data_IF_841601400096
#
_entry.id   IF_841601400096
#
_cell.length_a   1.000
_cell.length_b   1.000
_cell.length_c   1.000
_cell.angle_alpha   90.00
_cell.angle_beta   90.00
_cell.angle_gamma   90.00
#
_symmetry.space_group_name_H-M   'P 1'
#
loop_
_entity.id
_entity.type
_entity.pdbx_description
1 polymer ?
#
# COMPACT_ATOMS: atom_id res chain seq x y z
N UNK A 1 11.97 -6.79 -1.99
CA UNK A 1 12.87 -7.76 -2.75
C UNK A 1 13.46 -7.34 -4.24
N UNK A 2 12.50 -6.39 -4.71
CA UNK A 2 12.09 -6.23 -6.45
C UNK A 2 12.99 -5.85 -6.80
N UNK A 3 14.15 -5.10 -6.30
CA UNK A 3 15.52 -4.65 -6.32
C UNK A 3 16.82 -5.54 -6.57
N UNK A 4 16.91 -6.81 -5.59
CA UNK A 4 18.00 -7.57 -5.00
C UNK A 4 18.49 -8.50 -6.47
N UNK A 5 17.53 -8.61 -7.31
CA UNK A 5 18.37 -9.15 -8.39
C UNK A 5 19.41 -8.57 -9.66
N UNK A 6 18.61 -7.36 -9.63
CA UNK A 6 19.09 -6.26 -10.54
C UNK A 6 20.74 -5.49 -9.49
N UNK A 7 20.72 -5.44 -7.95
CA UNK A 7 21.98 -5.31 -7.64
C UNK A 7 22.90 -6.57 -7.65
N UNK A 8 22.43 -7.67 -7.86
CA UNK A 8 23.07 -8.88 -7.95
C UNK A 8 24.03 -9.34 -9.30
N UNK A 9 23.24 -8.80 -10.66
CA UNK A 9 23.73 -9.05 -11.70
C UNK A 9 24.84 -7.84 -12.69
N UNK A 10 24.10 -6.12 -12.02
CA UNK A 10 24.90 -4.86 -11.91
C UNK A 10 25.08 -4.58 -11.42
N UNK A 11 24.92 -4.68 -10.23
CA UNK A 11 25.18 -3.92 -9.02
C UNK A 11 26.94 -3.65 -8.91
N UNK A 12 27.68 -2.85 -7.77
CA UNK A 12 28.96 -3.88 -7.02
C UNK A 12 28.53 -3.34 -5.53
N UNK A 13 28.94 -4.92 -4.79
CA UNK A 13 28.49 -5.03 -3.97
C UNK A 13 29.20 -3.65 -3.17
N UNK A 14 30.42 -2.81 -3.20
CA UNK A 14 31.27 -2.22 -2.57
C UNK A 14 30.57 -1.07 -2.70
N UNK A 15 29.67 -0.39 -3.44
CA UNK A 15 29.30 0.54 -3.77
C UNK A 15 27.81 0.39 -3.00
N UNK A 16 26.97 -0.71 -3.30
CA UNK A 16 25.86 -1.13 -2.28
C UNK A 16 26.15 -0.81 -0.45
N UNK A 17 27.19 -1.47 -0.23
CA UNK A 17 27.58 -1.25 0.82
C UNK A 17 27.73 0.25 1.40
N UNK A 18 28.63 0.74 0.77
CA UNK A 18 29.27 1.86 1.30
C UNK A 18 27.60 2.54 1.15
N UNK A 19 26.88 2.97 0.15
CA UNK A 19 25.81 3.92 -0.09
C UNK A 19 24.82 3.45 0.89
N UNK A 20 24.61 1.83 1.97
CA UNK A 20 24.27 1.47 2.33
C UNK A 20 24.40 1.87 3.88
N UNK A 21 25.82 1.88 4.42
CA UNK A 21 26.66 2.49 4.90
C UNK A 21 26.55 4.00 5.41
N UNK A 22 26.61 4.82 4.48
CA UNK A 22 26.12 6.17 4.88
C UNK A 22 24.86 6.32 4.89
N UNK A 23 24.04 5.41 4.87
CA UNK A 23 22.35 5.95 5.31
C UNK A 23 21.98 5.52 7.24
N UNK A 24 22.90 4.46 6.85
CA UNK A 24 22.84 3.89 8.64
C UNK A 24 23.92 4.88 9.37
N UNK A 25 24.42 5.30 8.88
CA UNK A 25 25.64 6.08 9.76
C UNK A 25 24.83 7.61 10.00
N UNK A 26 24.04 8.12 9.09
CA UNK A 26 23.20 9.17 9.31
C UNK A 26 22.14 9.03 10.57
N UNK A 27 21.09 7.95 10.46
CA UNK A 27 20.26 7.10 11.39
C UNK A 27 20.98 7.16 12.71
N UNK A 28 22.20 6.51 13.31
CA UNK A 28 22.89 6.39 14.12
C UNK A 28 23.33 7.61 14.65
N UNK A 29 23.76 8.89 13.56
CA UNK A 29 24.42 9.86 14.14
C UNK A 29 22.86 11.21 14.72
N UNK A 30 21.97 10.84 14.56
CA UNK A 30 21.10 11.47 14.20
C UNK A 30 20.41 10.34 15.68
N UNK A 31 20.71 9.55 15.59
CA UNK A 31 20.36 8.65 17.24
C UNK A 31 21.10 9.05 18.25
N UNK A 32 22.13 8.82 18.05
CA UNK A 32 23.44 9.27 19.18
C UNK A 32 23.25 11.06 19.71
N UNK A 33 22.76 11.70 18.56
CA UNK A 33 22.72 13.27 18.77
C UNK A 33 21.62 13.30 19.80
N UNK A 34 20.53 12.69 19.71
CA UNK A 34 19.04 12.82 20.53
C UNK A 34 18.97 11.91 21.65
N UNK A 35 20.19 10.58 21.80
CA UNK A 35 20.43 10.33 23.13
C UNK A 35 21.46 11.43 24.03
N UNK A 36 22.09 11.53 23.37
CA UNK A 36 22.86 12.99 24.32
C UNK A 36 22.45 14.00 24.35
N UNK A 37 21.63 14.36 24.00
CA UNK A 37 20.67 15.83 24.28
C UNK A 37 19.46 15.05 25.65
N UNK A 38 19.25 14.19 25.58
CA UNK A 38 18.42 13.25 26.28
C UNK A 38 19.34 13.10 27.50
N UNK A 39 20.25 12.11 27.53
CA UNK A 39 20.94 11.95 28.75
C UNK A 39 21.36 14.09 29.19
N UNK A 40 21.78 14.52 28.66
CA UNK A 40 22.47 16.10 28.94
C UNK A 40 20.97 16.41 30.28
N UNK A 41 19.73 16.46 29.65
CA UNK A 41 18.79 17.06 30.08
C UNK A 41 18.66 16.28 31.34
N UNK A 42 18.17 14.91 31.46
CA UNK A 42 18.00 14.77 33.02
C UNK A 42 19.36 14.52 33.71
N UNK A 43 20.67 14.24 33.46
CA UNK A 43 21.49 14.63 33.79
C UNK A 43 21.75 16.03 35.10
N UNK A 44 20.90 16.99 34.00
CA UNK A 44 21.49 18.44 34.72
C UNK A 44 19.85 18.74 35.74
N UNK A 45 19.00 18.03 35.35
CA UNK A 45 17.37 18.02 36.02
C UNK A 45 18.12 16.92 37.41
N UNK A 46 18.67 16.02 37.55
CA UNK A 46 19.02 15.44 38.42
C UNK A 46 20.61 16.04 39.38
N UNK A 47 21.17 16.73 39.18
CA UNK A 47 22.21 17.62 39.73
C UNK A 47 21.20 18.98 40.35
N UNK A 48 20.41 19.33 39.90
CA UNK A 48 19.33 20.70 39.83
C UNK A 48 18.60 20.25 41.44
N UNK A 49 18.22 19.00 41.32
CA UNK A 49 17.78 17.83 42.33
C UNK A 49 18.43 17.83 43.60
N UNK A 50 19.49 17.19 42.82
CA UNK A 50 20.33 17.31 44.22
C UNK A 50 21.02 18.48 45.05
N UNK A 51 21.26 19.42 44.29
CA UNK A 51 21.56 20.48 44.95
C UNK A 51 20.19 21.55 45.72
N UNK A 52 19.32 20.97 45.34
CA UNK A 52 18.13 21.31 46.06
C UNK A 52 17.79 20.76 47.35
N UNK A 53 18.13 19.69 47.23
CA UNK A 53 17.84 18.67 48.56
C UNK A 53 19.51 18.88 49.44
N UNK A 54 20.44 19.29 48.98
CA UNK A 54 21.77 19.30 49.47
C UNK A 54 21.37 20.63 50.42
N UNK A 55 20.50 22.10 49.73
CA UNK A 55 20.51 22.90 50.14
C UNK A 55 18.91 22.91 51.52
N UNK A 56 18.41 22.39 51.34
CA UNK A 56 17.20 21.81 52.32
C UNK A 56 17.41 21.00 53.50
N UNK A 57 18.68 20.11 53.26
CA UNK A 57 19.08 19.34 54.45
C UNK A 57 20.27 20.32 55.30
N UNK A 58 21.09 21.23 54.48
CA UNK A 58 22.21 22.08 54.86
C UNK A 58 21.47 23.37 55.77
N UNK A 59 20.52 24.28 54.78
CA UNK A 59 20.18 25.62 55.22
C UNK A 59 18.87 24.59 56.19
N UNK A 60 18.13 23.89 55.98
CA UNK A 60 17.04 23.88 56.72
C UNK A 60 17.66 23.12 58.47
N UNK A 61 18.90 22.56 58.36
CA UNK A 61 19.27 21.76 59.15
C UNK A 61 20.00 22.82 60.73
N UNK A 62 20.49 24.32 59.45
CA UNK A 62 20.86 25.73 60.39
C UNK A 62 19.66 26.01 61.54
N UNK A 63 18.48 25.95 60.43
CA UNK A 63 17.27 26.63 60.71
C UNK A 63 16.33 26.22 61.88
N UNK A 64 16.77 24.57 61.85
CA UNK A 64 16.20 24.01 62.86
C UNK A 64 17.23 23.85 64.25
N UNK A 65 18.65 24.30 64.42
CA UNK A 65 19.49 24.96 65.33
C UNK A 65 19.13 26.22 65.70
N UNK A 66 18.79 27.36 65.20
CA UNK A 66 17.96 28.49 65.86
C UNK A 66 16.82 28.37 65.83
N UNK A 67 16.04 27.10 66.39
CA UNK A 67 14.81 27.35 66.66
C UNK A 67 13.29 27.47 65.70
N UNK A 68 13.62 27.81 64.72
CA UNK A 68 12.74 28.45 63.05
C UNK A 68 11.93 27.80 62.74
N UNK A 69 12.54 26.40 62.52
CA UNK A 69 11.71 25.14 61.97
C UNK A 69 11.92 24.20 62.79
N UNK A 70 10.77 23.39 62.26
CA UNK A 70 10.50 21.85 63.16
C UNK A 70 11.73 20.63 62.21
N UNK A 71 11.80 20.01 62.94
CA UNK A 71 12.71 18.82 62.46
C UNK A 71 11.43 17.78 61.41
N UNK A 72 10.25 17.69 62.03
CA UNK A 72 9.74 16.77 60.64
C UNK A 72 8.96 17.89 59.33
N UNK A 73 9.37 19.21 59.35
CA UNK A 73 8.69 20.67 58.85
C UNK A 73 10.00 19.86 57.44
N UNK A 74 11.38 19.80 57.42
CA UNK A 74 12.83 19.67 56.80
C UNK A 74 12.83 18.05 55.85
N UNK A 75 12.01 16.91 56.67
CA UNK A 75 11.69 15.69 56.11
C UNK A 75 10.37 16.16 55.38
N UNK A 76 9.47 16.91 55.84
CA UNK A 76 8.45 16.77 54.65
C UNK A 76 9.18 17.80 53.69
N UNK A 77 9.77 18.59 53.74
CA UNK A 77 10.13 19.71 52.47
C UNK A 77 11.16 18.58 51.60
N UNK A 78 12.02 17.69 52.09
CA UNK A 78 12.50 17.22 50.99
C UNK A 78 11.72 15.93 50.11
N UNK A 79 10.68 15.39 51.27
CA UNK A 79 10.11 14.83 50.48
C UNK A 79 8.95 14.71 49.29
N UNK A 80 8.34 16.04 49.48
CA UNK A 80 7.87 17.22 48.44
C UNK A 80 8.61 17.47 47.59
N UNK A 81 10.22 18.43 47.68
CA UNK A 81 10.44 18.50 46.11
C UNK A 81 10.77 17.18 45.28
N UNK A 82 11.24 15.60 46.39
CA UNK A 82 11.02 14.44 45.30
C UNK A 82 10.00 14.15 44.47
N UNK A 83 8.97 14.47 45.13
CA UNK A 83 7.57 14.55 44.26
C UNK A 83 7.49 15.46 43.35
N UNK A 84 7.73 16.30 43.27
CA UNK A 84 7.95 17.73 42.49
C UNK A 84 8.67 17.43 41.16
N UNK A 85 9.62 16.35 40.96
CA UNK A 85 10.68 15.89 40.23
C UNK A 85 9.85 14.84 39.21
N UNK A 86 8.84 14.11 39.49
CA UNK A 86 8.31 12.80 38.69
C UNK A 86 7.29 13.93 37.41
N UNK A 87 6.63 14.90 38.31
CA UNK A 87 5.65 15.67 37.29
C UNK A 87 6.77 16.40 36.08
N UNK A 88 7.62 16.93 36.72
CA UNK A 88 8.22 17.71 35.80
C UNK A 88 8.86 17.27 35.16
N UNK A 89 9.34 16.35 34.66
CA UNK A 89 10.03 15.15 33.78
C UNK A 89 8.56 14.47 32.57
N UNK A 90 7.42 14.58 33.26
CA UNK A 90 6.58 14.10 32.44
C UNK A 90 6.26 15.19 31.24
N UNK A 91 6.18 16.59 31.82
CA UNK A 91 5.48 17.54 31.52
C UNK A 91 6.72 17.74 30.48
N UNK A 92 7.76 17.57 30.53
CA UNK A 92 9.21 17.78 29.44
C UNK A 92 8.79 16.43 28.15
N UNK A 93 8.60 15.46 28.42
CA UNK A 93 7.90 14.03 27.06
C UNK A 93 6.75 14.59 26.81
N UNK A 94 5.68 14.87 27.58
CA UNK A 94 4.03 15.06 27.29
C UNK A 94 3.83 16.10 25.55
N UNK A 95 5.20 17.14 25.25
CA UNK A 95 5.09 18.00 24.17
C UNK A 95 6.05 16.73 22.97
N UNK A 96 6.67 15.85 23.39
CA UNK A 96 7.15 15.07 21.89
C UNK A 96 6.23 14.17 21.97
N UNK A 97 5.65 13.52 22.64
CA UNK A 97 4.15 12.77 22.60
C UNK A 97 3.25 13.60 21.72
N UNK A 98 2.75 14.68 22.11
CA UNK A 98 1.67 15.18 21.62
C UNK A 98 2.27 15.75 19.79
N UNK A 99 3.34 15.87 19.48
CA UNK A 99 3.94 16.50 18.39
C UNK A 99 4.15 15.10 17.48
N UNK A 100 4.17 14.30 17.88
CA UNK A 100 4.75 12.70 17.06
C UNK A 100 2.91 12.64 17.15
N UNK A 101 2.11 12.25 17.76
CA UNK A 101 0.85 11.89 17.85
C UNK A 101 -0.01 12.61 16.51
N UNK A 102 -0.23 13.61 16.81
CA UNK A 102 -0.71 15.27 15.75
C UNK A 102 0.09 14.85 14.23
N UNK A 103 1.50 14.62 13.69
CA UNK A 103 1.64 13.87 12.60
C UNK A 103 1.19 12.77 12.28
N UNK A 104 0.96 11.91 13.25
CA UNK A 104 0.23 10.34 13.09
C UNK A 104 -1.02 10.82 12.45
N UNK A 105 -1.80 11.47 13.28
CA UNK A 105 -3.18 11.65 13.45
C UNK A 105 -3.52 12.34 12.19
N UNK A 106 -2.62 13.10 10.96
CA UNK A 106 -2.41 13.69 9.83
C UNK A 106 -2.31 12.62 8.96
N UNK A 107 -0.97 12.56 9.11
CA UNK A 107 -1.11 10.48 8.02
C UNK A 107 -2.47 9.31 7.98
N UNK A 108 -3.09 9.39 9.01
CA UNK A 108 -3.84 8.42 9.52
C UNK A 108 -5.32 9.11 8.71
N UNK A 109 -5.84 10.49 8.88
CA UNK A 109 -6.65 10.88 7.86
C UNK A 109 -6.70 11.12 6.57
N UNK A 110 -5.55 11.79 6.09
CA UNK A 110 -4.90 11.29 4.54
C UNK A 110 -5.04 10.28 4.18
N UNK A 111 -4.93 9.06 5.17
CA UNK A 111 -5.30 7.95 4.15
C UNK A 111 -6.99 7.92 4.48
N UNK A 112 -7.56 7.86 5.00
CA UNK A 112 -9.30 8.10 5.47
C UNK A 112 -10.09 8.67 5.11
N UNK A 113 -9.30 9.53 4.50
CA UNK A 113 -9.91 10.83 3.05
C UNK A 113 -9.67 10.57 1.76
N UNK A 114 -8.62 9.47 1.93
CA UNK A 114 -8.94 9.01 0.41
C UNK A 114 -9.73 8.61 -0.53
N UNK A 115 -10.23 9.71 -1.63
CA UNK A 115 -11.44 9.18 -2.56
C UNK A 115 -11.08 7.91 -3.31
N UNK A 116 -11.89 7.14 -3.47
CA UNK A 116 -11.77 6.35 -4.31
C UNK A 116 -12.10 7.11 -5.83
N UNK A 117 -11.34 6.73 -6.76
CA UNK A 117 -11.09 7.26 -8.00
C UNK A 117 -12.62 7.05 -8.77
N UNK A 118 -12.50 5.06 -8.63
CA UNK A 118 -13.44 5.03 -9.48
C UNK A 118 -14.74 4.36 -8.47
N UNK A 119 -16.10 5.44 -8.70
CA UNK A 119 -17.39 5.18 -7.53
C UNK A 119 -18.16 4.92 -8.18
N UNK A 120 -19.19 3.96 -8.14
CA UNK A 120 -20.66 3.83 -8.31
C UNK A 120 -21.51 4.47 -8.62
N UNK A 121 -21.91 5.00 -9.77
CA UNK A 121 -23.20 6.29 -10.03
C UNK A 121 -24.56 5.54 -8.68
N UNK A 122 -24.80 6.89 -8.00
CA UNK A 122 -26.34 6.30 -7.06
C UNK A 122 -27.31 5.52 -7.93
N UNK A 123 -27.16 5.34 -9.06
CA UNK A 123 -28.21 5.13 -10.22
C UNK A 123 -27.89 3.88 -11.22
N UNK A 124 -26.77 3.70 -10.90
CA UNK A 124 -26.28 2.28 -11.29
C UNK A 124 -26.64 1.24 -11.27
N UNK A 125 -26.90 0.82 -12.68
CA UNK A 125 -27.64 -0.64 -12.84
C UNK A 125 -27.02 -1.54 -13.35
N UNK A 126 -27.50 -2.79 -13.59
CA UNK A 126 -26.90 -4.04 -13.85
C UNK A 126 -26.77 -3.91 -15.36
N UNK A 127 -25.45 -4.78 -15.69
CA UNK A 127 -24.97 -5.00 -17.19
C UNK A 127 -26.11 -5.76 -17.71
N UNK A 128 -26.33 -5.55 -18.39
CA UNK A 128 -27.35 -6.79 -19.61
C UNK A 128 -26.86 -8.38 -19.99
N UNK A 129 -27.75 -9.06 -19.50
CA UNK A 129 -27.00 -10.64 -19.48
C UNK A 129 -27.06 -10.93 -21.26
N UNK A 130 -26.09 -11.85 -21.38
CA UNK A 130 -25.87 -12.55 -22.72
C UNK A 130 -24.67 -12.06 -23.65
N UNK A 131 -24.15 -12.43 -24.82
CA UNK A 131 -23.30 -11.76 -25.41
C UNK A 131 -23.30 -10.22 -25.87
N UNK A 132 -22.81 -9.59 -25.27
CA UNK A 132 -22.73 -8.18 -25.02
C UNK A 132 -21.63 -7.56 -26.28
N UNK A 133 -21.94 -6.31 -27.10
CA UNK A 133 -21.24 -6.04 -27.77
C UNK A 133 -20.50 -4.51 -27.02
N UNK A 134 -19.49 -4.50 -27.41
CA UNK A 134 -18.33 -3.00 -27.11
C UNK A 134 -18.41 -2.36 -28.26
N UNK A 135 -18.76 -1.31 -27.71
CA UNK A 135 -18.60 -0.25 -28.40
C UNK A 135 -17.74 1.30 -27.34
N UNK A 136 -17.00 1.56 -28.57
CA UNK A 136 -15.73 2.81 -28.19
C UNK A 136 -16.15 3.95 -29.18
N UNK A 137 -16.84 5.09 -28.28
CA UNK A 137 -17.39 6.10 -29.32
C UNK A 137 -16.33 7.57 -28.65
N UNK A 138 -15.94 7.99 -29.53
CA UNK A 138 -15.15 9.13 -29.33
C UNK A 138 -14.33 9.31 -28.21
N UNK A 139 -13.93 8.39 -27.91
CA UNK A 139 -12.83 8.12 -26.16
C UNK A 139 -11.39 8.45 -26.75
N UNK A 140 -10.91 9.99 -25.49
CA UNK A 140 -10.20 10.16 -25.19
C UNK A 140 -9.57 10.10 -24.23
N UNK A 141 -8.70 9.49 -23.79
CA UNK A 141 -8.12 9.20 -22.20
C UNK A 141 -6.37 9.52 -22.36
N UNK A 142 -6.21 10.11 -20.94
CA UNK A 142 -4.64 10.10 -20.21
C UNK A 142 -4.77 9.32 -18.73
N UNK A 143 -3.89 9.05 -18.68
CA UNK A 143 -3.26 7.85 -17.23
C UNK A 143 -3.44 9.34 -16.09
N UNK A 144 -4.39 9.12 -14.71
CA UNK A 144 -3.89 10.21 -14.12
C UNK A 144 -2.46 10.75 -13.33
N UNK A 145 -2.90 12.27 -12.80
CA UNK A 145 -1.25 12.58 -12.26
C UNK A 145 -0.43 11.77 -11.19
N UNK A 146 0.73 11.52 -11.28
CA UNK A 146 0.78 11.12 -9.68
C UNK A 146 0.59 11.75 -8.61
N UNK A 147 0.32 13.46 -8.85
CA UNK A 147 -0.69 14.01 -7.44
C UNK A 147 -2.12 13.58 -7.95
N UNK A 148 -2.42 12.87 -8.32
CA UNK A 148 -3.85 12.57 -8.37
C UNK A 148 -4.69 11.15 -7.91
N UNK A 149 -3.44 9.98 -7.75
CA UNK A 149 -3.33 8.78 -6.97
C UNK A 149 -2.46 8.67 -6.14
N UNK A 150 -1.20 8.98 -5.95
CA UNK A 150 -0.37 8.78 -4.76
C UNK A 150 -0.39 9.51 -3.79
N UNK A 151 -0.60 9.49 -2.28
CA UNK A 151 -0.57 10.13 -1.11
C UNK A 151 1.03 10.73 -0.98
N UNK A 152 1.31 12.07 -1.18
CA UNK A 152 3.17 12.48 -1.55
C UNK A 152 3.94 11.75 0.52
N UNK A 153 2.57 11.76 1.39
CA UNK A 153 3.17 11.66 2.39
C UNK A 153 3.52 9.98 2.79
N UNK A 154 3.12 9.08 2.10
CA UNK A 154 3.20 7.24 1.95
C UNK A 154 4.28 6.95 0.43
N UNK A 155 4.90 8.05 -0.15
CA UNK A 155 6.11 8.05 -0.70
C UNK A 155 7.42 8.10 -0.03
N UNK A 156 7.92 7.00 -0.83
CA UNK A 156 9.81 7.27 -0.11
C UNK A 156 10.43 8.14 -0.95
N UNK A 157 9.77 9.17 -2.08
CA UNK A 157 10.63 9.91 -3.03
C UNK A 157 9.62 10.62 -3.18
N UNK A 158 9.59 11.86 -2.54
CA UNK A 158 8.58 12.63 -1.85
C UNK A 158 8.45 13.98 -3.04
N UNK A 159 9.29 13.82 -4.10
CA UNK A 159 8.67 14.37 -5.42
C UNK A 159 8.12 13.87 -6.67
N UNK A 160 6.35 14.41 -5.85
CA UNK A 160 5.80 14.56 -7.03
C UNK A 160 5.57 15.18 -8.04
N UNK A 161 6.00 14.53 -9.38
CA UNK A 161 6.54 14.41 -11.04
C UNK A 161 4.89 15.19 -11.14
N UNK A 162 5.60 16.66 -12.11
CA UNK A 162 4.66 17.54 -12.11
C UNK A 162 4.63 17.21 -13.73
N UNK A 163 5.03 16.49 -14.31
CA UNK A 163 4.66 16.22 -15.52
C UNK A 163 3.43 16.32 -16.42
N UNK A 164 2.97 17.25 -17.38
CA UNK A 164 1.27 16.86 -17.87
C UNK A 164 0.80 15.52 -18.29
N UNK A 165 -0.43 15.69 -17.68
CA UNK A 165 -1.04 14.17 -18.16
C UNK A 165 -0.81 13.80 -19.59
N UNK A 166 -0.08 12.93 -20.18
CA UNK A 166 -0.22 12.65 -21.73
C UNK A 166 -0.80 12.01 -22.02
N UNK A 167 -1.80 12.34 -22.95
CA UNK A 167 -2.66 11.46 -23.60
C UNK A 167 -2.40 10.14 -24.38
N UNK A 168 -2.89 9.25 -24.20
CA UNK A 168 -2.95 7.97 -24.89
C UNK A 168 -3.60 7.53 -25.90
N UNK A 169 -4.63 7.69 -25.81
CA UNK A 169 -5.74 7.56 -26.86
C UNK A 169 -6.46 9.18 -27.08
N UNK A 170 -6.80 9.01 -28.06
CA UNK A 170 -7.07 10.06 -29.06
C UNK A 170 -8.39 9.78 -29.81
N UNK A 171 -9.53 10.07 -29.86
CA UNK A 171 -10.28 10.33 -30.44
C UNK A 171 -10.90 8.50 -31.08
N UNK A 172 -11.47 7.48 -30.20
CA UNK A 172 -10.68 5.98 -30.74
C UNK A 172 -12.21 6.00 -31.04
N UNK A 173 -12.92 5.49 -31.68
CA UNK A 173 -14.08 4.89 -32.19
C UNK A 173 -14.17 3.84 -33.06
N UNK A 174 -14.65 2.64 -32.38
CA UNK A 174 -14.92 1.29 -33.07
C UNK A 174 -16.18 0.36 -32.11
N UNK A 175 -16.37 -0.85 -32.88
CA UNK A 175 -17.33 -1.58 -32.38
C UNK A 175 -16.69 -2.92 -32.62
N UNK A 176 -16.89 -3.71 -31.12
CA UNK A 176 -16.42 -5.25 -31.14
C UNK A 176 -17.81 -5.91 -31.19
N UNK A 177 -18.39 -6.81 -32.24
CA UNK A 177 -19.73 -6.97 -31.58
C UNK A 177 -19.57 -8.50 -31.50
N UNK A 178 -20.72 -8.46 -30.83
CA UNK A 178 -21.03 -9.68 -29.56
C UNK A 178 -21.02 -11.19 -30.23
N UNK A 179 -19.80 -12.01 -30.04
CA UNK A 179 -19.76 -13.20 -30.24
C UNK A 179 -18.84 -13.37 -31.07
N UNK A 180 -18.03 -12.51 -31.61
CA UNK A 180 -16.49 -12.23 -32.08
C UNK A 180 -14.89 -12.40 -31.50
N UNK A 181 -14.15 -12.89 -31.86
CA UNK A 181 -12.79 -12.76 -31.29
C UNK A 181 -12.31 -11.44 -32.37
N UNK A 182 -11.60 -10.53 -31.26
CA UNK A 182 -11.52 -9.17 -32.21
C UNK A 182 -9.88 -8.77 -31.37
N UNK A 183 -9.15 -8.90 -32.70
CA UNK A 183 -7.65 -8.74 -32.23
C UNK A 183 -7.10 -7.00 -32.30
N UNK A 184 -6.61 -6.73 -31.17
CA UNK A 184 -6.10 -5.37 -31.40
C UNK A 184 -4.48 -5.52 -31.58
N UNK A 185 -3.79 -4.96 -32.58
CA UNK A 185 -2.89 -4.91 -33.24
C UNK A 185 -2.20 -3.67 -33.40
N UNK A 186 -1.04 -3.69 -33.23
CA UNK A 186 -0.21 -2.42 -32.97
C UNK A 186 1.23 -2.53 -32.43
N UNK A 187 1.81 -1.49 -32.50
CA UNK A 187 3.36 -1.38 -31.73
C UNK A 187 2.96 -0.92 -30.12
N UNK A 188 4.58 -1.53 -29.70
CA UNK A 188 4.46 -1.18 -28.30
C UNK A 188 4.07 0.28 -27.98
N UNK A 189 3.51 0.78 -26.75
CA UNK A 189 2.79 1.99 -26.69
C UNK A 189 1.66 2.85 -27.20
N UNK A 190 1.24 1.75 -28.13
CA UNK A 190 -0.04 2.46 -29.16
C UNK A 190 -1.60 1.98 -27.98
N UNK A 191 -1.45 2.16 -27.36
CA UNK A 191 -2.56 1.94 -25.96
C UNK A 191 -3.41 0.73 -25.52
N UNK A 192 -2.83 -0.43 -26.78
CA UNK A 192 -3.97 -1.15 -26.42
C UNK A 192 -4.39 -1.93 -24.97
N UNK A 193 -3.54 -2.03 -24.64
CA UNK A 193 -3.15 -2.15 -22.68
C UNK A 193 -4.43 -1.54 -22.05
N UNK A 194 -4.46 0.07 -22.56
CA UNK A 194 -5.08 0.98 -22.21
C UNK A 194 -6.52 0.78 -22.51
N UNK A 195 -6.94 0.86 -23.69
CA UNK A 195 -8.21 -0.02 -23.87
C UNK A 195 -9.19 -0.87 -23.42
N UNK A 196 -7.78 -2.00 -23.13
CA UNK A 196 -8.37 -2.85 -22.27
C UNK A 196 -8.65 -3.03 -20.45
N UNK A 197 -8.11 -2.23 -19.97
CA UNK A 197 -8.49 -1.21 -18.46
C UNK A 197 -9.82 -0.58 -19.17
N UNK A 198 -10.01 0.11 -19.85
CA UNK A 198 -11.11 0.99 -20.12
C UNK A 198 -12.26 0.23 -20.25
N UNK A 199 -12.31 -0.94 -20.80
CA UNK A 199 -13.53 -1.92 -20.95
C UNK A 199 -14.00 -2.74 -19.61
N UNK A 200 -12.75 -2.88 -19.27
CA UNK A 200 -12.83 -3.18 -17.33
C UNK A 200 -12.91 -2.21 -16.16
N UNK A 201 -13.38 -0.88 -16.62
CA UNK A 201 -13.45 -0.36 -15.69
C UNK A 201 -12.37 0.32 -15.10
N UNK A 202 -11.37 -0.16 -14.93
CA UNK A 202 -9.87 0.16 -14.06
C UNK A 202 -9.54 1.70 -14.16
N UNK A 203 -10.06 2.48 -15.42
CA UNK A 203 -9.91 3.85 -15.28
C UNK A 203 -11.51 4.02 -15.90
N UNK A 204 -11.86 5.73 -16.12
CA UNK A 204 -13.02 6.13 -16.49
C UNK A 204 -12.00 6.83 -17.76
N UNK A 205 -12.91 7.15 -18.50
CA UNK A 205 -12.71 8.18 -20.31
C UNK A 205 -12.86 9.35 -19.67
N UNK A 206 -11.80 9.95 -19.99
CA UNK A 206 -11.79 11.56 -19.99
C UNK A 206 -12.98 12.23 -20.61
N UNK A 207 -13.07 11.90 -22.23
CA UNK A 207 -14.33 12.30 -22.94
C UNK A 207 -15.05 10.85 -23.77
N UNK A 208 -15.49 11.36 -24.14
CA UNK A 208 -16.58 9.80 -25.39
C UNK A 208 -17.24 8.80 -24.32
N UNK A 209 -17.20 7.95 -24.69
CA UNK A 209 -18.15 6.54 -23.77
C UNK A 209 -17.37 5.23 -24.52
N UNK A 210 -17.56 4.04 -23.55
CA UNK A 210 -17.37 2.89 -23.40
C UNK A 210 -18.24 2.09 -22.63
N UNK A 211 -19.63 1.58 -23.90
CA UNK A 211 -20.11 0.97 -23.78
C UNK A 211 -20.32 -0.61 -23.88
N UNK A 212 -21.46 -1.54 -22.97
CA UNK A 212 -20.57 -3.09 -23.22
C UNK A 212 -22.44 -2.92 -23.20
N UNK A 213 -22.98 -3.83 -24.16
CA UNK A 213 -24.49 -4.15 -24.52
C UNK A 213 -25.55 -2.75 -24.37
N UNK A 214 -24.74 -1.61 -24.60
CA UNK A 214 -25.35 -0.49 -24.55
C UNK A 214 -25.66 0.08 -23.38
N UNK A 215 -24.90 -0.33 -22.48
CA UNK A 215 -24.74 0.42 -21.10
C UNK A 215 -23.05 1.04 -21.04
N UNK A 216 -23.12 2.26 -20.55
CA UNK A 216 -21.84 3.18 -20.36
C UNK A 216 -21.04 2.38 -18.76
N UNK A 217 -20.10 1.54 -19.09
CA UNK A 217 -19.16 1.50 -18.09
C UNK A 217 -19.50 1.77 -16.68
N UNK A 218 -19.41 3.31 -16.95
CA UNK A 218 -19.55 4.00 -15.88
C UNK A 218 -20.77 4.36 -15.18
N UNK A 219 -21.96 4.02 -15.51
CA UNK A 219 -23.30 3.42 -15.31
C UNK A 219 -23.44 2.39 -14.61
N UNK A 220 -22.56 1.28 -15.19
CA UNK A 220 -23.13 -0.17 -14.23
C UNK A 220 -22.35 -0.12 -12.82
N UNK A 221 -23.13 -1.19 -11.97
CA UNK A 221 -22.72 -1.82 -10.48
C UNK A 221 -21.13 -2.45 -11.00
N UNK A 222 -20.17 -2.18 -10.31
CA UNK A 222 -18.95 -2.49 -10.27
C UNK A 222 -19.05 -4.40 -10.35
N UNK A 223 -19.65 -5.17 -9.49
CA UNK A 223 -19.91 -6.50 -9.79
C UNK A 223 -20.64 -6.47 -10.87
N UNK A 224 -21.54 -6.52 -11.39
CA UNK A 224 -22.17 -6.79 -12.58
C UNK A 224 -20.90 -6.55 -13.86
N UNK A 225 -20.39 -5.74 -13.75
CA UNK A 225 -19.59 -4.96 -14.79
C UNK A 225 -18.06 -6.14 -14.89
N UNK A 226 -17.91 -6.59 -13.11
CA UNK A 226 -16.71 -7.36 -13.47
C UNK A 226 -17.19 -8.86 -13.35
N UNK A 227 -18.53 -9.52 -13.52
CA UNK A 227 -19.31 -10.73 -13.85
C UNK A 227 -18.95 -10.73 -15.27
N UNK A 228 -19.95 -9.62 -16.24
CA UNK A 228 -19.20 -9.73 -17.24
C UNK A 228 -18.35 -9.57 -18.11
N UNK A 229 -17.46 -8.77 -17.60
CA UNK A 229 -16.08 -8.89 -18.62
C UNK A 229 -14.87 -9.82 -17.45
N UNK A 230 -14.27 -10.70 -18.13
CA UNK A 230 -12.98 -11.22 -18.07
C UNK A 230 -11.47 -10.43 -18.27
N UNK A 231 -10.60 -10.04 -17.30
CA UNK A 231 -9.47 -10.07 -17.62
C UNK A 231 -8.29 -10.88 -17.51
N UNK A 232 -7.44 -11.03 -18.63
CA UNK A 232 -6.39 -11.72 -18.38
C UNK A 232 -4.68 -10.87 -18.58
N UNK A 233 -4.33 -10.55 -17.33
CA UNK A 233 -3.31 -9.52 -17.20
C UNK A 233 -1.94 -10.30 -18.37
N UNK A 234 -1.11 -9.07 -18.22
CA UNK A 234 0.28 -9.59 -19.53
C UNK A 234 0.97 -9.98 -18.37
N UNK A 235 1.41 -9.86 -17.11
CA UNK A 235 2.09 -10.54 -16.35
C UNK A 235 0.85 -10.93 -15.33
N UNK A 236 0.05 -11.65 -15.34
CA UNK A 236 -0.53 -12.65 -14.11
C UNK A 236 0.39 -12.03 -12.91
N UNK A 237 -0.84 -11.29 -11.85
CA UNK A 237 -0.51 -11.69 -10.16
C UNK A 237 -1.04 -13.14 -9.42
N UNK A 238 -0.07 -14.00 -9.11
CA UNK A 238 -0.71 -15.01 -8.25
C UNK A 238 -0.69 -14.80 -6.50
N UNK A 239 -1.07 -14.72 -6.01
CA UNK A 239 -1.14 -14.26 -4.53
C UNK A 239 0.38 -15.52 -3.81
N UNK A 240 0.84 -15.00 -2.68
CA UNK A 240 1.55 -15.84 -1.98
C UNK A 240 0.66 -17.62 -1.32
N UNK A 241 0.29 -18.16 -2.00
CA UNK A 241 -0.55 -19.19 -1.37
C UNK A 241 -0.62 -20.23 -2.45
N UNK A 242 -1.58 -21.15 -2.26
CA UNK A 242 -2.04 -22.64 -2.90
C UNK A 242 -2.34 -22.27 -4.56
N UNK A 243 -1.92 -23.20 -5.21
CA UNK A 243 -2.86 -23.13 -6.58
C UNK A 243 -4.26 -22.51 -5.96
N UNK A 244 -4.93 -24.11 -4.73
CA UNK A 244 -6.11 -23.62 -5.13
C UNK A 244 -7.16 -22.89 -4.65
N UNK A 245 -6.34 -21.80 -3.41
CA UNK A 245 -6.58 -20.49 -3.06
C UNK A 245 -6.48 -19.59 -4.42
N UNK A 246 -5.82 -19.56 -4.85
CA UNK A 246 -5.41 -18.49 -6.68
C UNK A 246 -6.69 -18.96 -6.99
N UNK A 247 -6.81 -20.14 -7.34
CA UNK A 247 -8.08 -20.37 -8.42
C UNK A 247 -9.47 -20.15 -7.84
N UNK A 248 -9.57 -20.58 -6.70
CA UNK A 248 -10.86 -19.86 -5.36
C UNK A 248 -10.86 -18.54 -5.52
N UNK A 249 -10.15 -17.44 -5.72
CA UNK A 249 -10.13 -16.11 -5.45
C UNK A 249 -11.19 -15.91 -6.86
N UNK A 250 -11.46 -16.38 -8.00
CA UNK A 250 -12.18 -16.32 -9.11
C UNK A 250 -13.77 -16.97 -8.90
N UNK A 251 -13.85 -17.82 -8.04
CA UNK A 251 -15.20 -18.49 -7.35
C UNK A 251 -15.08 -19.07 -6.09
N UNK A 252 -15.44 -18.30 -5.22
CA UNK A 252 -15.18 -19.31 -3.80
C UNK A 252 -15.63 -20.57 -3.55
N UNK A 253 -17.20 -20.33 -4.34
CA UNK A 253 -17.66 -22.07 -4.17
C UNK A 253 -17.75 -23.13 -5.56
N UNK A 254 -16.31 -23.13 -5.99
CA UNK A 254 -16.13 -23.98 -7.16
C UNK A 254 -15.69 -24.94 -6.46
N UNK A 255 -16.03 -25.92 -6.92
CA UNK A 255 -15.65 -27.50 -6.52
C UNK A 255 -14.43 -27.58 -6.86
N UNK A 256 -13.70 -28.95 -6.62
CA UNK A 256 -12.38 -29.56 -7.41
C UNK A 256 -12.50 -29.50 -8.62
N UNK A 257 -14.13 -30.82 -9.13
CA UNK A 257 -14.11 -30.99 -10.25
C UNK A 257 -14.47 -29.74 -11.09
N UNK A 258 -15.02 -28.74 -10.85
CA UNK A 258 -14.48 -27.47 -11.17
C UNK A 258 -13.16 -26.95 -11.77
N UNK A 259 -12.53 -26.82 -10.88
CA UNK A 259 -11.09 -26.04 -10.64
C UNK A 259 -10.27 -27.24 -12.09
N UNK A 260 -10.28 -28.74 -11.55
CA UNK A 260 -10.07 -29.23 -12.39
C UNK A 260 -10.25 -29.40 -14.50
N UNK A 261 -11.42 -28.70 -14.34
CA UNK A 261 -11.76 -28.61 -15.64
C UNK A 261 -11.53 -27.88 -16.34
N UNK A 262 -11.40 -26.41 -15.14
CA UNK A 262 -10.99 -25.14 -15.79
C UNK A 262 -9.29 -25.36 -16.04
N UNK A 263 -8.73 -25.82 -15.43
CA UNK A 263 -7.17 -26.34 -16.00
C UNK A 263 -6.83 -27.23 -16.52
N UNK A 264 -7.65 -27.70 -16.96
CA UNK A 264 -7.85 -28.67 -18.02
C UNK A 264 -7.90 -27.71 -19.56
N UNK A 265 -9.30 -26.86 -19.60
CA UNK A 265 -9.28 -25.81 -20.67
C UNK A 265 -7.98 -24.89 -20.81
N UNK A 266 -7.46 -24.40 -19.92
CA UNK A 266 -6.33 -24.08 -19.42
C UNK A 266 -4.76 -24.86 -20.29
N UNK A 267 -5.18 -26.13 -20.29
CA UNK A 267 -3.90 -26.64 -21.04
C UNK A 267 -2.38 -26.83 -19.70
N UNK A 268 -3.08 -26.78 -18.46
CA UNK A 268 -2.00 -26.62 -17.33
C UNK A 268 -2.23 -27.74 -16.38
N UNK A 269 -3.52 -28.58 -16.52
CA UNK A 269 -3.50 -29.60 -15.26
C UNK A 269 -2.55 -30.49 -15.51
N UNK A 270 -2.17 -31.42 -16.59
CA UNK A 270 -0.89 -32.04 -16.25
C UNK A 270 0.10 -31.79 -15.44
N UNK A 271 0.54 -30.67 -15.63
CA UNK A 271 1.85 -29.62 -14.93
C UNK A 271 0.94 -29.84 -13.51
N UNK A 272 -0.03 -29.30 -13.00
CA UNK A 272 -0.37 -29.08 -11.66
C UNK A 272 -0.46 -30.36 -10.81
N UNK A 273 -0.87 -31.34 -11.88
CA UNK A 273 -1.34 -33.08 -11.25
C UNK A 273 0.16 -33.41 -11.10
N UNK A 274 1.30 -33.08 -11.85
CA UNK A 274 2.82 -33.89 -11.66
C UNK A 274 3.33 -32.73 -9.92
N UNK A 275 2.49 -31.87 -10.10
CA UNK A 275 2.98 -31.21 -8.03
C UNK A 275 3.43 -32.20 -7.07
N UNK A 276 4.18 -32.26 -6.78
CA UNK A 276 3.80 -33.14 -4.90
C UNK A 276 2.72 -32.87 -4.22
N UNK A 277 2.00 -31.84 -4.56
CA UNK A 277 0.84 -31.66 -3.78
C UNK A 277 -0.46 -30.70 -4.57
N UNK A 278 -0.27 -31.34 -5.95
CA UNK A 278 -0.85 -30.92 -6.87
C UNK A 278 -1.73 -29.59 -6.39
N UNK A 279 -2.89 -29.12 -6.31
CA UNK A 279 -3.91 -27.99 -5.86
C UNK A 279 -3.37 -27.40 -4.52
N UNK A 280 -3.05 -28.11 -3.66
CA UNK A 280 -2.60 -27.61 -2.20
C UNK A 280 -0.25 -27.31 -2.24
N UNK A 281 -0.35 -27.34 -3.70
CA UNK A 281 1.34 -26.56 -4.19
C UNK A 281 1.36 -25.04 -4.08
N UNK A 282 1.80 -24.70 -3.16
CA UNK A 282 2.65 -22.90 -2.55
C UNK A 282 3.32 -22.23 -4.00
N UNK A 283 2.72 -21.74 -4.43
CA UNK A 283 3.13 -20.54 -5.83
C UNK A 283 4.39 -19.87 -5.21
N UNK A 284 4.61 -19.33 -4.46
CA UNK A 284 5.13 -18.65 -4.00
C UNK A 284 4.99 -17.09 -4.19
N UNK A 285 5.69 -16.02 -3.96
CA UNK A 285 5.31 -14.18 -4.14
C UNK A 285 5.26 -14.44 -5.53
N UNK A 286 4.28 -13.69 -5.54
CA UNK A 286 4.05 -13.19 -7.29
C UNK A 286 4.13 -15.10 -8.30
N UNK A 287 4.18 -15.79 -7.69
CA UNK A 287 4.04 -17.24 -8.50
C UNK A 287 5.51 -17.14 -8.81
N UNK A 288 6.95 -17.05 -8.04
CA UNK A 288 7.97 -16.97 -8.64
C UNK A 288 7.90 -18.39 -9.18
N UNK A 289 7.70 -19.34 -8.14
CA UNK A 289 7.71 -20.55 -8.95
C UNK A 289 7.58 -21.45 -9.83
N UNK A 290 6.22 -20.48 -10.91
CA UNK A 290 5.71 -20.99 -11.92
C UNK A 290 6.64 -20.30 -13.07
N UNK A 291 6.80 -20.49 -14.61
CA UNK A 291 7.13 -19.83 -15.55
C UNK A 291 6.53 -18.98 -15.79
N UNK A 292 6.42 -18.56 -16.60
CA UNK A 292 5.55 -17.29 -17.45
C UNK A 292 4.97 -17.60 -18.06
N UNK A 293 4.70 -18.30 -18.77
CA UNK A 293 3.69 -19.70 -19.36
C UNK A 293 3.02 -20.03 -18.55
N UNK A 294 3.45 -20.96 -17.49
CA UNK A 294 2.58 -21.45 -16.47
C UNK A 294 1.56 -20.27 -15.41
N UNK A 295 1.98 -19.06 -15.29
CA UNK A 295 1.43 -18.28 -14.34
C UNK A 295 0.37 -17.84 -15.73
N UNK A 296 0.27 -17.52 -16.64
CA UNK A 296 -0.66 -16.87 -17.95
C UNK A 296 -1.37 -17.59 -18.06
N UNK A 297 -1.27 -19.73 -17.87
CA UNK A 297 -2.67 -20.75 -18.08
C UNK A 297 -3.20 -20.46 -16.65
N UNK A 298 -2.49 -20.57 -15.44
CA UNK A 298 -3.38 -20.66 -14.33
C UNK A 298 -4.04 -19.01 -14.31
N UNK A 299 -3.51 -18.09 -14.45
CA UNK A 299 -4.48 -16.94 -14.96
C UNK A 299 -5.68 -16.97 -16.12
N UNK A 300 -5.67 -18.10 -16.61
CA UNK A 300 -6.39 -18.45 -17.84
C UNK A 300 -7.70 -19.42 -17.11
N UNK A 301 -7.04 -20.22 -16.56
CA UNK A 301 -7.96 -20.94 -15.92
C UNK A 301 -8.96 -20.59 -14.75
N UNK A 302 -8.42 -19.55 -14.00
CA UNK A 302 -9.25 -18.80 -13.18
C UNK A 302 -10.23 -17.92 -13.82
N UNK A 303 -10.01 -17.08 -15.61
CA UNK A 303 -10.57 -16.90 -16.16
C UNK A 303 -12.16 -17.84 -16.35
N UNK A 304 -11.22 -18.87 -16.89
CA UNK A 304 -12.58 -19.49 -17.35
C UNK A 304 -13.46 -20.22 -16.21
N UNK A 305 -12.62 -20.27 -15.17
CA UNK A 305 -13.66 -21.03 -13.60
C UNK A 305 -14.51 -20.18 -13.12
N UNK A 306 -14.14 -18.33 -13.73
CA UNK A 306 -15.33 -17.28 -13.25
C UNK A 306 -16.18 -17.41 -14.68
N UNK A 307 -15.83 -17.70 -15.34
CA UNK A 307 -16.83 -17.86 -16.76
C UNK A 307 -18.24 -16.80 -16.81
N UNK A 308 -17.38 -15.09 -17.10
CA UNK A 308 -17.42 -14.46 -17.45
C UNK A 308 -18.30 -13.89 -18.37
#
# INVERSE_FOLDING_TARGET
>A
MAGAMIVKLFGSPAKEVAYFEQRAAQVRDIGVEQATYSRIFFVTLSLTASLATAFAYGFGGLAVTWGTISKGTIVALTLYLTRLYGPLTQLSSLHLDFMTALVTFERLFEVLDLEPTIKEAPDAVAMPEGPVAVVFDHVDFAYPAAAEVSLASLEAVAVLDDTPRTEVLHDVSFTVPAGTVTALVGPSGAGKTTMSMLVSRLYDVDRGSVTIGNVDVRQATQVSLSDTVGVVAQDPHLFHDTLRANLLYARPEATVADMEMALRSAQIYDMVSALPLGLDTVVGERGYRLSGGEKQRVALARLLLKSP
#
